data_IF_393731606659
#
_entry.id   IF_393731606659
#
_cell.length_a   1.000
_cell.length_b   1.000
_cell.length_c   1.000
_cell.angle_alpha   90.00
_cell.angle_beta   90.00
_cell.angle_gamma   90.00
#
_symmetry.space_group_name_H-M   'P 1'
#
loop_
_entity.id
_entity.type
_entity.pdbx_description
1 polymer ?
#
# COMPACT_ATOMS: atom_id res chain seq x y z
N UNK A 1 4.71 -21.42 17.45
CA UNK A 1 5.92 -22.14 18.58
C UNK A 1 4.91 -22.01 19.57
N UNK A 2 5.10 -22.95 20.75
CA UNK A 2 4.52 -22.67 21.57
C UNK A 2 4.78 -22.63 22.99
N UNK A 3 4.18 -21.80 23.54
CA UNK A 3 4.97 -20.96 25.04
C UNK A 3 4.91 -22.49 26.07
N UNK A 4 4.87 -22.01 27.22
CA UNK A 4 5.27 -22.68 28.32
C UNK A 4 3.92 -23.71 28.73
N UNK A 5 2.44 -22.97 28.42
CA UNK A 5 1.52 -23.53 28.64
C UNK A 5 0.82 -24.58 27.35
N UNK A 6 1.77 -24.46 26.50
CA UNK A 6 1.69 -25.65 25.27
C UNK A 6 0.78 -24.78 24.48
N UNK A 7 0.33 -23.37 24.46
CA UNK A 7 -0.30 -22.40 23.64
C UNK A 7 -0.05 -21.59 22.72
N UNK A 8 -0.52 -21.38 21.53
CA UNK A 8 0.03 -20.81 20.52
C UNK A 8 0.74 -19.64 20.93
N UNK A 9 2.16 -19.62 20.91
CA UNK A 9 3.69 -18.24 20.83
C UNK A 9 3.08 -17.44 20.25
N UNK A 10 2.99 -16.13 19.84
CA UNK A 10 2.75 -15.60 18.80
C UNK A 10 3.58 -14.73 19.10
N UNK A 11 4.45 -13.84 20.07
CA UNK A 11 5.34 -12.86 20.39
C UNK A 11 4.50 -11.59 21.42
N UNK A 12 5.72 -11.32 22.32
CA UNK A 12 5.24 -10.19 22.98
C UNK A 12 4.90 -8.57 22.68
N UNK A 13 5.56 -8.58 20.83
CA UNK A 13 5.27 -7.26 20.62
C UNK A 13 6.82 -6.37 20.39
N UNK A 14 7.45 -6.90 21.48
CA UNK A 14 8.63 -6.28 21.30
C UNK A 14 9.62 -6.14 20.22
N UNK A 15 10.84 -5.61 20.16
CA UNK A 15 11.73 -4.95 19.03
C UNK A 15 12.32 -6.26 18.89
N UNK A 16 13.04 -7.46 20.15
CA UNK A 16 13.47 -8.47 19.52
C UNK A 16 12.52 -9.85 19.84
N UNK A 17 11.26 -9.86 20.07
CA UNK A 17 10.50 -10.61 19.75
C UNK A 17 9.02 -10.06 19.18
N UNK A 18 9.32 -9.65 17.84
CA UNK A 18 8.29 -9.35 17.26
C UNK A 18 6.49 -10.34 17.21
N UNK A 19 5.44 -9.76 16.79
CA UNK A 19 4.71 -10.91 15.77
C UNK A 19 3.84 -10.48 15.02
N UNK A 20 2.99 -11.26 14.26
CA UNK A 20 2.13 -11.03 13.04
C UNK A 20 1.11 -12.07 13.22
N UNK A 21 0.01 -11.56 13.59
CA UNK A 21 -1.47 -11.77 13.70
C UNK A 21 -2.23 -11.56 12.38
N UNK A 22 -2.04 -12.67 11.53
CA UNK A 22 -3.20 -12.64 10.00
C UNK A 22 -4.78 -13.03 10.69
N UNK A 23 -5.62 -12.23 10.06
CA UNK A 23 -7.33 -12.49 9.93
C UNK A 23 -7.20 -12.57 8.47
N UNK A 24 -8.28 -13.80 8.20
CA UNK A 24 -8.97 -14.36 6.89
C UNK A 24 -9.98 -15.06 6.98
N UNK A 25 -10.88 -15.39 6.15
CA UNK A 25 -11.89 -16.59 6.13
C UNK A 25 -11.70 -17.06 4.81
N UNK A 26 -12.70 -18.71 5.21
CA UNK A 26 -12.50 -18.98 4.13
C UNK A 26 -13.22 -18.66 2.64
N UNK A 27 -14.02 -17.88 3.02
CA UNK A 27 -14.90 -16.86 2.01
C UNK A 27 -14.08 -15.65 1.19
N UNK A 28 -12.91 -15.35 1.95
CA UNK A 28 -11.66 -14.12 1.20
C UNK A 28 -10.57 -14.87 1.00
N UNK A 29 -10.49 -15.95 0.85
CA UNK A 29 -9.50 -17.22 0.26
C UNK A 29 -10.20 -17.43 -1.02
N UNK A 30 -11.61 -17.90 -0.71
CA UNK A 30 -12.31 -18.37 -2.33
C UNK A 30 -12.49 -17.21 -3.07
N UNK A 31 -12.35 -16.09 -2.64
CA UNK A 31 -12.57 -14.53 -3.78
C UNK A 31 -10.87 -14.48 -4.18
N UNK A 32 -10.08 -14.88 -3.40
CA UNK A 32 -8.84 -14.80 -4.08
C UNK A 32 -8.68 -15.33 -5.18
N UNK A 33 -8.99 -16.49 -4.94
CA UNK A 33 -8.82 -17.60 -6.64
C UNK A 33 -9.22 -17.01 -7.87
N UNK A 34 -10.43 -16.27 -7.90
CA UNK A 34 -10.72 -15.83 -9.05
C UNK A 34 -9.54 -15.32 -9.76
N UNK A 35 -8.32 -14.89 -8.75
CA UNK A 35 -7.22 -14.23 -9.34
C UNK A 35 -6.28 -14.86 -9.28
N UNK A 36 -6.24 -16.14 -9.19
CA UNK A 36 -4.96 -17.26 -9.69
C UNK A 36 -4.91 -17.70 -11.46
N UNK A 37 -5.78 -17.13 -12.06
CA UNK A 37 -6.77 -17.93 -13.35
C UNK A 37 -5.59 -16.93 -14.25
N UNK A 38 -4.75 -16.11 -14.37
CA UNK A 38 -3.79 -15.22 -15.24
C UNK A 38 -4.93 -14.81 -16.41
N UNK A 39 -6.12 -15.06 -16.43
CA UNK A 39 -6.62 -14.14 -18.10
C UNK A 39 -6.96 -12.54 -18.18
N UNK A 40 -6.22 -11.95 -16.90
CA UNK A 40 -6.68 -10.39 -16.98
C UNK A 40 -5.48 -9.96 -15.78
N UNK A 41 -5.52 -8.66 -15.97
CA UNK A 41 -4.75 -7.85 -15.50
C UNK A 41 -5.31 -7.55 -13.82
N UNK A 42 -4.13 -8.41 -13.00
CA UNK A 42 -4.88 -8.40 -11.68
C UNK A 42 -3.69 -7.19 -11.07
N UNK A 43 -4.41 -6.60 -10.31
CA UNK A 43 -3.86 -5.77 -9.29
C UNK A 43 -3.86 -6.66 -7.51
N UNK A 44 -2.24 -6.83 -7.00
CA UNK A 44 -2.60 -6.62 -5.71
C UNK A 44 -2.28 -5.79 -4.92
N UNK A 45 -2.88 -4.96 -3.99
CA UNK A 45 -2.95 -4.08 -3.15
C UNK A 45 -2.35 -4.34 -1.67
N UNK A 46 -1.74 -3.62 -1.13
CA UNK A 46 -1.42 -3.35 0.41
C UNK A 46 -1.51 -1.94 1.19
N UNK A 47 -1.87 -2.13 2.39
CA UNK A 47 -1.73 -0.68 3.13
C UNK A 47 -1.68 -0.57 4.50
N UNK A 48 -1.06 0.07 5.32
CA UNK A 48 -0.89 0.03 6.50
C UNK A 48 -1.57 1.12 7.27
N UNK A 49 -2.51 0.64 8.48
CA UNK A 49 -3.48 1.88 8.93
C UNK A 49 -2.91 1.37 10.63
N UNK A 50 -3.48 2.51 11.00
CA UNK A 50 -3.26 3.05 12.26
C UNK A 50 -4.30 3.48 13.35
N UNK A 51 -4.16 3.47 14.67
CA UNK A 51 -4.87 3.64 14.89
C UNK A 51 -6.58 3.31 15.96
N UNK A 52 -6.11 1.82 15.35
CA UNK A 52 -7.24 0.70 15.89
C UNK A 52 -7.22 0.35 17.08
N UNK A 53 -5.62 0.02 17.69
CA UNK A 53 -5.38 -0.40 19.08
C UNK A 53 -5.08 0.57 19.57
N UNK A 54 -5.10 0.35 20.78
CA UNK A 54 -5.02 1.13 21.92
C UNK A 54 -3.27 1.07 22.30
N UNK A 55 -2.75 0.03 21.79
CA UNK A 55 -1.25 0.25 21.68
C UNK A 55 -0.56 0.83 20.66
N UNK A 56 -1.07 1.00 19.99
CA UNK A 56 -0.54 1.64 18.33
C UNK A 56 -0.41 0.93 17.57
N UNK A 57 -0.94 0.07 17.43
CA UNK A 57 -0.10 -1.84 16.72
C UNK A 57 -0.89 -1.33 15.24
N UNK A 58 -0.27 -1.66 14.23
CA UNK A 58 -0.36 -1.04 12.70
C UNK A 58 -0.91 -2.59 12.36
N UNK A 59 -2.07 -2.10 11.63
CA UNK A 59 -2.58 -2.94 10.88
C UNK A 59 -2.56 -3.04 9.18
N UNK A 60 -2.54 -3.93 8.52
CA UNK A 60 -1.89 -4.28 7.37
C UNK A 60 -2.91 -4.65 6.66
N UNK A 61 -3.61 -3.83 5.87
CA UNK A 61 -4.87 -4.36 4.98
C UNK A 61 -4.37 -4.70 3.30
N UNK A 62 -4.75 -5.92 2.86
CA UNK A 62 -4.23 -6.31 1.57
C UNK A 62 -5.54 -7.16 0.62
N UNK A 63 -5.28 -7.33 -0.64
CA UNK A 63 -6.34 -7.75 -1.14
C UNK A 63 -5.77 -7.44 -2.89
N UNK A 64 -7.16 -7.82 -3.54
CA UNK A 64 -7.04 -7.65 -5.34
C UNK A 64 -8.12 -7.06 -5.81
N UNK A 65 -7.71 -6.63 -6.94
CA UNK A 65 -8.85 -6.08 -7.72
C UNK A 65 -8.50 -6.34 -9.46
N UNK A 66 -9.42 -6.80 -10.25
CA UNK A 66 -9.08 -7.00 -11.31
C UNK A 66 -9.99 -5.63 -12.15
N UNK A 67 -10.20 -5.54 -13.71
CA UNK A 67 -10.89 -4.55 -14.41
C UNK A 67 -12.14 -4.29 -14.50
N UNK A 68 -12.84 -5.52 -13.13
CA UNK A 68 -14.29 -5.01 -13.39
C UNK A 68 -14.05 -4.08 -12.15
N UNK A 69 -13.35 -3.65 -11.28
CA UNK A 69 -13.07 -2.38 -10.34
C UNK A 69 -13.55 -3.18 -9.15
N UNK A 70 -13.67 -4.15 -8.53
CA UNK A 70 -14.30 -5.15 -7.52
C UNK A 70 -12.97 -5.24 -6.52
N UNK A 71 -12.62 -4.34 -5.04
CA UNK A 71 -11.89 -5.08 -4.85
C UNK A 71 -12.50 -6.15 -3.34
N UNK A 72 -11.38 -6.85 -3.47
CA UNK A 72 -11.92 -8.22 -2.42
C UNK A 72 -10.74 -8.42 -1.70
N UNK A 73 -11.04 -8.26 -0.27
CA UNK A 73 -9.68 -8.32 0.51
C UNK A 73 -9.59 -9.95 0.71
N UNK A 74 -8.29 -9.76 0.80
CA UNK A 74 -7.34 -11.30 0.97
C UNK A 74 -7.28 -11.53 2.51
N UNK A 75 -6.81 -10.67 2.91
CA UNK A 75 -6.14 -10.33 4.64
C UNK A 75 -6.53 -9.20 5.32
N UNK A 76 -6.01 -9.56 6.62
CA UNK A 76 -5.81 -8.04 7.33
C UNK A 76 -4.93 -8.90 8.31
N UNK A 77 -3.70 -8.24 8.69
CA UNK A 77 -2.41 -8.52 9.80
C UNK A 77 -2.58 -7.41 10.72
N UNK A 78 -2.46 -8.11 11.86
CA UNK A 78 -1.83 -6.81 12.75
C UNK A 78 -0.63 -7.33 13.01
N UNK A 79 0.22 -6.73 12.68
CA UNK A 79 1.62 -6.73 13.08
C UNK A 79 2.34 -6.08 14.28
N UNK A 80 3.37 -6.01 15.02
CA UNK A 80 4.01 -5.08 15.96
C UNK A 80 5.25 -4.10 15.46
N UNK A 81 5.87 -4.71 13.66
CA UNK A 81 6.55 -3.53 13.42
C UNK A 81 6.26 -4.05 12.41
N UNK A 82 6.62 -2.61 11.17
CA UNK A 82 6.88 -2.46 9.93
C UNK A 82 7.62 -2.62 9.11
N UNK A 83 8.66 -3.68 9.46
CA UNK A 83 9.88 -3.79 8.39
C UNK A 83 9.68 -4.51 7.27
N UNK A 84 10.35 -4.85 6.18
CA UNK A 84 10.61 -5.26 5.31
C UNK A 84 10.01 -7.20 6.10
N UNK A 85 10.49 -7.69 7.12
CA UNK A 85 10.39 -9.21 7.57
C UNK A 85 9.44 -9.20 7.59
N UNK A 86 8.19 -8.50 8.36
CA UNK A 86 6.93 -8.66 8.69
C UNK A 86 6.17 -8.36 7.58
N UNK A 87 6.42 -7.17 6.93
CA UNK A 87 5.46 -7.21 5.39
C UNK A 87 5.78 -8.13 4.31
N UNK A 88 6.74 -9.01 4.38
CA UNK A 88 7.24 -10.52 3.75
C UNK A 88 6.22 -11.39 4.07
N UNK A 89 6.43 -11.70 5.69
CA UNK A 89 5.74 -12.70 6.23
C UNK A 89 4.52 -12.45 5.79
N UNK A 90 3.39 -11.13 5.84
CA UNK A 90 2.15 -11.20 6.13
C UNK A 90 1.39 -11.72 4.34
N UNK A 91 2.68 -10.95 3.13
CA UNK A 91 2.09 -11.29 2.28
C UNK A 91 2.02 -12.88 1.96
N UNK A 92 3.33 -13.33 2.14
CA UNK A 92 3.77 -14.97 1.92
C UNK A 92 3.08 -15.97 2.41
N UNK A 93 2.60 -15.69 3.58
CA UNK A 93 1.05 -16.21 4.28
C UNK A 93 0.18 -16.26 3.63
N UNK A 94 -0.29 -15.06 3.22
CA UNK A 94 -2.02 -15.41 2.39
C UNK A 94 -1.68 -15.69 0.97
N UNK A 95 -0.59 -16.04 0.20
CA UNK A 95 -0.10 -16.62 -0.82
C UNK A 95 -0.19 -17.89 -0.47
N UNK A 96 0.80 -18.58 0.51
CA UNK A 96 0.58 -19.87 1.16
C UNK A 96 -0.72 -20.24 1.38
N UNK A 97 -1.32 -19.87 2.09
CA UNK A 97 -3.21 -19.96 2.55
C UNK A 97 -3.87 -20.32 1.56
N UNK A 98 -3.46 -19.71 0.31
CA UNK A 98 -4.34 -20.03 -0.91
C UNK A 98 -4.22 -21.16 -1.59
N UNK A 99 -2.43 -21.42 -1.88
CA UNK A 99 -2.40 -22.50 -2.51
C UNK A 99 -2.81 -23.83 -1.67
N UNK A 100 -2.33 -23.73 -0.20
CA UNK A 100 -2.70 -24.57 0.58
C UNK A 100 -4.24 -25.21 0.49
N UNK A 101 -5.23 -24.27 0.65
CA UNK A 101 -6.87 -24.80 0.86
C UNK A 101 -7.24 -24.76 -0.53
N UNK A 102 -6.73 -24.37 -1.39
CA UNK A 102 -7.41 -23.89 -3.03
C UNK A 102 -6.21 -24.81 -3.95
N UNK A 103 -5.24 -25.48 -3.64
CA UNK A 103 -4.33 -25.62 -4.79
C UNK A 103 -4.06 -24.70 -5.98
N UNK A 104 -4.48 -23.64 -5.63
CA UNK A 104 -3.70 -22.53 -6.63
C UNK A 104 -3.09 -21.64 -6.44
N UNK A 105 -2.07 -21.51 -7.06
CA UNK A 105 -0.78 -19.61 -6.98
C UNK A 105 -1.29 -19.41 -7.73
N UNK A 106 -1.43 -18.29 -6.42
CA UNK A 106 -1.41 -16.33 -6.89
C UNK A 106 -0.63 -15.96 -7.47
N UNK A 107 -0.98 -14.96 -8.70
CA UNK A 107 0.01 -14.27 -9.69
C UNK A 107 -0.16 -12.91 -9.90
N UNK A 108 -0.02 -12.02 -9.94
CA UNK A 108 -0.77 -10.73 -10.05
C UNK A 108 0.67 -9.71 -11.33
N UNK A 109 0.00 -9.52 -12.25
CA UNK A 109 0.89 -8.45 -13.44
C UNK A 109 1.05 -6.66 -12.90
N UNK A 110 0.77 -6.20 -11.49
CA UNK A 110 0.70 -5.36 -11.09
C UNK A 110 0.43 -5.52 -9.59
N UNK A 111 1.10 -4.64 -8.87
CA UNK A 111 1.00 -4.67 -7.23
C UNK A 111 1.22 -2.89 -6.92
N UNK A 112 0.25 -2.55 -5.85
CA UNK A 112 0.29 -1.28 -5.36
C UNK A 112 0.14 -1.07 -3.47
N UNK A 113 1.38 -0.50 -3.23
CA UNK A 113 1.50 -0.39 -1.57
C UNK A 113 1.38 1.48 -1.70
N UNK A 114 1.91 1.20 -0.07
CA UNK A 114 2.17 2.76 0.37
C UNK A 114 3.55 3.10 -0.48
N UNK A 115 4.33 4.21 0.24
CA UNK A 115 5.50 4.80 -0.09
C UNK A 115 6.34 4.40 1.25
N UNK A 116 6.44 3.42 1.14
CA UNK A 116 7.26 2.65 2.41
C UNK A 116 8.34 1.59 2.09
N UNK A 117 9.59 1.65 2.45
CA UNK A 117 10.75 0.82 1.50
C UNK A 117 9.83 -0.77 2.01
N UNK A 118 9.16 -1.20 3.40
CA UNK A 118 9.46 -2.38 3.75
C UNK A 118 8.09 -2.98 3.23
N UNK A 119 7.14 -2.31 2.57
CA UNK A 119 6.03 -3.15 1.80
C UNK A 119 6.88 -3.00 0.59
N UNK A 120 7.30 -2.01 -0.32
CA UNK A 120 8.06 -2.42 -1.58
C UNK A 120 9.17 -3.52 -1.14
N UNK A 121 10.05 -3.54 -0.91
CA UNK A 121 10.56 -4.56 -0.50
C UNK A 121 10.08 -5.91 -0.24
N UNK A 122 8.82 -6.20 0.80
CA UNK A 122 8.53 -7.44 0.76
C UNK A 122 7.63 -7.59 -0.50
N UNK A 123 7.34 -7.16 -1.66
CA UNK A 123 6.70 -7.29 -2.93
C UNK A 123 7.77 -7.33 -3.67
N UNK A 124 8.93 -7.42 -3.54
CA UNK A 124 9.94 -8.08 -4.37
C UNK A 124 10.98 -9.59 -3.59
N UNK A 125 10.49 -9.88 -2.34
CA UNK A 125 10.44 -10.61 -1.71
C UNK A 125 9.84 -11.80 -1.69
N UNK A 126 8.69 -11.63 -2.57
CA UNK A 126 7.40 -13.09 -2.03
C UNK A 126 7.64 -13.52 -3.68
N UNK A 127 7.52 -14.66 -4.32
CA UNK A 127 7.50 -15.14 -5.24
C UNK A 127 6.66 -14.65 -6.29
N UNK A 128 4.99 -14.87 -5.55
CA UNK A 128 3.95 -14.39 -6.23
C UNK A 128 3.89 -13.17 -6.77
N UNK A 129 5.23 -12.09 -6.44
CA UNK A 129 4.73 -10.63 -7.08
C UNK A 129 6.32 -10.19 -7.52
N UNK A 130 7.13 -10.78 -7.07
CA UNK A 130 8.91 -10.34 -7.06
C UNK A 130 8.60 -9.74 -9.29
N UNK A 131 7.81 -10.65 -10.01
CA UNK A 131 7.76 -10.04 -11.16
C UNK A 131 6.82 -8.97 -11.78
N UNK A 132 6.18 -8.99 -10.56
CA UNK A 132 4.75 -7.70 -10.94
C UNK A 132 5.48 -6.99 -11.04
N UNK A 133 4.64 -5.28 -12.03
CA UNK A 133 5.07 -3.91 -12.07
C UNK A 133 4.64 -3.38 -10.57
N UNK A 134 5.73 -2.90 -10.02
CA UNK A 134 5.24 -1.90 -8.70
C UNK A 134 4.47 -0.79 -8.87
N UNK A 135 3.54 -0.29 -8.79
CA UNK A 135 2.60 0.73 -8.79
C UNK A 135 2.87 1.81 -7.35
N UNK A 136 2.96 2.78 -7.72
CA UNK A 136 2.55 3.95 -7.12
C UNK A 136 1.56 4.35 -6.66
N UNK A 137 0.45 3.91 -5.32
CA UNK A 137 -0.43 4.93 -5.23
C UNK A 137 -0.51 6.37 -5.17
N UNK A 138 -1.27 6.75 -6.19
CA UNK A 138 -1.52 8.32 -6.36
C UNK A 138 -1.70 9.01 -5.16
N UNK A 139 -2.95 8.81 -4.17
CA UNK A 139 -3.08 9.24 -3.06
C UNK A 139 -2.31 9.16 -2.06
N UNK A 140 -1.33 8.57 -1.82
CA UNK A 140 -0.20 8.41 -1.16
C UNK A 140 0.73 9.52 -1.55
N UNK A 141 1.34 9.69 -2.83
CA UNK A 141 1.76 10.98 -3.62
C UNK A 141 1.20 12.56 -3.04
N UNK A 142 -0.09 12.37 -3.30
CA UNK A 142 -0.67 13.59 -2.85
C UNK A 142 -0.67 13.96 -1.54
N UNK A 143 -0.35 12.95 -0.59
CA UNK A 143 -0.68 13.24 0.89
C UNK A 143 1.08 13.51 1.49
N UNK A 144 1.88 12.93 1.17
CA UNK A 144 2.93 13.18 1.33
C UNK A 144 3.61 14.79 0.70
N UNK A 145 2.90 14.91 -0.42
CA UNK A 145 3.56 16.50 -0.97
C UNK A 145 2.75 17.82 -0.41
N UNK A 146 1.50 16.99 -0.14
CA UNK A 146 1.03 17.76 0.67
C UNK A 146 1.26 18.49 2.72
N UNK A 147 1.78 17.35 3.00
CA UNK A 147 2.37 17.37 4.13
C UNK A 147 3.65 18.11 3.85
N UNK A 148 4.56 17.80 3.05
CA UNK A 148 5.71 18.52 2.55
C UNK A 148 6.18 20.16 2.41
N UNK A 149 4.58 20.78 1.47
CA UNK A 149 4.27 22.03 1.26
C UNK A 149 3.59 23.07 2.28
N UNK A 150 2.82 21.37 3.32
CA UNK A 150 1.55 22.59 4.45
C UNK A 150 2.56 23.98 4.55
N UNK A 151 3.49 23.92 4.78
CA UNK A 151 4.22 25.22 5.36
C UNK A 151 4.36 26.99 4.09
N UNK A 152 4.07 26.23 2.72
CA UNK A 152 4.17 27.14 1.85
C UNK A 152 2.77 28.00 2.10
N UNK A 153 2.98 29.10 1.06
CA UNK A 153 1.26 29.88 1.23
C UNK A 153 0.72 29.00 0.40
N UNK A 154 -0.68 29.45 0.22
CA UNK A 154 -1.69 28.60 -0.77
C UNK A 154 -1.77 28.41 -1.99
N UNK A 155 -1.08 29.60 -2.70
CA UNK A 155 -1.16 30.00 -4.17
C UNK A 155 0.26 28.78 -4.61
N UNK A 156 1.33 28.71 -4.10
CA UNK A 156 2.19 27.73 -4.25
C UNK A 156 2.03 26.52 -4.08
N UNK A 157 0.78 26.13 -3.29
CA UNK A 157 0.54 24.57 -2.70
C UNK A 157 -0.38 24.13 -3.57
N UNK A 158 -1.12 25.25 -4.37
CA UNK A 158 -2.30 25.29 -5.63
C UNK A 158 -1.49 24.76 -7.11
N UNK A 159 -0.71 25.60 -6.74
CA UNK A 159 0.03 25.19 -7.98
C UNK A 159 1.24 23.65 -8.12
N UNK A 160 1.45 23.60 -6.98
CA UNK A 160 2.38 21.97 -6.95
C UNK A 160 1.22 20.99 -7.10
N UNK A 161 0.17 20.91 -6.50
CA UNK A 161 -1.11 20.27 -6.23
C UNK A 161 -1.97 19.86 -7.93
N UNK A 162 -1.73 21.30 -8.33
CA UNK A 162 -2.35 21.34 -9.82
C UNK A 162 -1.45 20.91 -11.16
N UNK A 163 -0.09 21.15 -10.47
CA UNK A 163 0.96 20.42 -11.73
C UNK A 163 1.02 19.10 -11.70
N UNK A 164 0.82 17.99 -10.40
CA UNK A 164 1.39 16.88 -10.13
C UNK A 164 -0.50 16.46 -10.36
N UNK A 165 -1.17 16.89 -10.64
CA UNK A 165 -2.26 16.21 -11.18
C UNK A 165 -2.28 15.77 -12.92
N UNK A 166 -1.87 17.26 -13.34
CA UNK A 166 -1.52 17.25 -14.93
C UNK A 166 -0.66 16.44 -15.35
N UNK A 167 0.41 16.29 -14.31
CA UNK A 167 1.73 15.01 -14.72
C UNK A 167 0.97 13.75 -14.65
N UNK A 168 -0.07 13.35 -13.77
CA UNK A 168 -0.43 12.22 -13.04
C UNK A 168 -1.43 11.79 -14.32
N UNK A 169 -1.93 12.57 -14.56
CA UNK A 169 -3.39 12.56 -15.55
C UNK A 169 -2.74 12.49 -17.50
N UNK A 170 -1.72 12.42 -17.45
CA UNK A 170 -1.15 12.39 -19.00
C UNK A 170 -1.26 11.15 -19.81
N UNK A 171 -1.58 10.60 -20.51
CA UNK A 171 -1.99 9.65 -21.59
C UNK A 171 -0.86 8.59 -21.90
N UNK A 172 0.33 9.17 -21.93
CA UNK A 172 1.50 8.95 -22.89
C UNK A 172 2.90 9.04 -21.95
N UNK A 173 3.66 8.43 -21.71
CA UNK A 173 5.06 8.62 -21.52
C UNK A 173 5.55 10.19 -22.08
N UNK A 174 5.45 10.05 -23.38
CA UNK A 174 5.61 11.87 -23.90
C UNK A 174 5.20 12.83 -23.83
N UNK A 175 3.47 12.88 -23.19
CA UNK A 175 2.84 13.61 -22.93
C UNK A 175 3.42 14.12 -21.73
N UNK A 176 3.67 13.44 -20.64
CA UNK A 176 4.18 13.32 -19.58
C UNK A 176 5.54 13.86 -19.39
N UNK A 177 6.25 13.23 -19.60
CA UNK A 177 7.67 14.37 -20.03
C UNK A 177 7.19 15.55 -20.86
N UNK A 178 6.92 15.55 -21.34
CA UNK A 178 6.83 17.26 -21.98
C UNK A 178 5.70 17.61 -20.86
N UNK A 179 4.96 17.63 -19.85
CA UNK A 179 4.04 18.18 -18.38
C UNK A 179 5.26 18.50 -17.55
N UNK A 180 5.58 17.33 -17.29
CA UNK A 180 7.03 17.43 -16.20
C UNK A 180 8.06 18.41 -16.10
N UNK A 181 8.85 18.49 -17.87
CA UNK A 181 9.65 19.79 -17.47
C UNK A 181 9.34 21.15 -17.72
N UNK A 182 7.89 21.94 -18.26
CA UNK A 182 7.93 22.27 -17.82
C UNK A 182 7.12 22.79 -16.60
N UNK A 183 6.62 21.75 -15.56
CA UNK A 183 5.96 21.93 -14.09
C UNK A 183 7.36 22.54 -13.71
N UNK A 184 8.19 21.55 -13.96
CA UNK A 184 9.56 21.74 -13.27
C UNK A 184 9.90 23.14 -13.32
N UNK A 185 10.13 23.33 -14.66
CA UNK A 185 10.45 24.75 -14.81
C UNK A 185 10.17 25.91 -13.67
N UNK A 186 8.89 26.02 -14.37
CA UNK A 186 7.76 26.83 -13.43
C UNK A 186 8.34 26.57 -12.19
N UNK A 187 8.24 25.61 -11.21
CA UNK A 187 8.95 25.38 -9.65
C UNK A 187 9.78 26.01 -9.66
N UNK A 188 10.91 26.04 -10.57
CA UNK A 188 12.61 26.46 -10.23
C UNK A 188 12.05 28.08 -10.17
N UNK A 189 10.99 29.06 -10.69
CA UNK A 189 11.38 30.40 -10.87
C UNK A 189 10.56 31.07 -9.64
N UNK A 190 9.91 29.30 -8.95
CA UNK A 190 9.32 30.22 -7.40
C UNK A 190 10.50 30.48 -6.62
N UNK A 191 10.29 31.29 -5.69
CA UNK A 191 11.47 31.47 -4.70
C UNK A 191 11.15 30.72 -3.60
N UNK A 192 9.87 30.58 -3.48
CA UNK A 192 9.53 29.91 -2.36
C UNK A 192 9.26 28.18 -2.58
N UNK A 193 9.51 27.84 -3.42
CA UNK A 193 10.20 26.66 -4.39
C UNK A 193 11.35 25.96 -4.09
N UNK A 194 12.10 26.32 -3.80
CA UNK A 194 13.62 26.19 -3.89
C UNK A 194 14.63 24.59 -3.51
N UNK A 195 13.50 24.16 -2.93
CA UNK A 195 14.02 22.68 -2.08
C UNK A 195 12.81 21.62 -2.60
N UNK A 196 11.85 22.42 -3.14
CA UNK A 196 11.21 21.39 -3.47
C UNK A 196 10.87 20.13 -4.87
N UNK A 197 11.39 21.00 -6.06
CA UNK A 197 11.78 20.43 -7.03
C UNK A 197 12.78 19.43 -7.09
N UNK A 198 14.02 19.71 -6.56
CA UNK A 198 14.89 18.51 -5.85
C UNK A 198 14.46 17.41 -5.25
N UNK A 199 13.14 17.99 -3.96
CA UNK A 199 13.25 16.41 -3.58
C UNK A 199 11.93 15.99 -4.43
N UNK A 200 11.17 16.36 -5.06
CA UNK A 200 10.15 15.64 -5.74
C UNK A 200 10.77 14.87 -6.84
N UNK A 201 11.74 15.35 -7.45
CA UNK A 201 12.69 14.67 -8.46
C UNK A 201 13.09 13.30 -7.76
N UNK A 202 13.92 13.86 -6.65
CA UNK A 202 14.92 12.55 -6.16
C UNK A 202 13.62 11.29 -5.41
N UNK A 203 12.42 11.49 -5.07
CA UNK A 203 11.44 10.67 -4.41
C UNK A 203 10.73 9.87 -5.34
N UNK A 204 10.07 11.03 -6.37
CA UNK A 204 8.96 10.71 -7.23
C UNK A 204 8.91 10.64 -8.70
N UNK A 205 10.27 10.83 -9.50
CA UNK A 205 10.55 10.86 -10.60
C UNK A 205 11.61 9.99 -10.65
N UNK A 206 13.05 10.03 -9.74
CA UNK A 206 14.12 8.66 -9.34
C UNK A 206 14.13 8.07 -8.71
N UNK A 207 13.36 7.91 -7.68
CA UNK A 207 13.15 7.15 -6.67
C UNK A 207 12.65 5.77 -6.57
N UNK A 208 12.51 5.19 -5.54
CA UNK A 208 11.94 4.25 -6.04
C UNK A 208 9.97 3.78 -6.06
N UNK A 209 9.30 5.16 -5.96
CA UNK A 209 8.13 5.64 -6.27
C UNK A 209 7.81 6.14 -7.31
N UNK A 210 8.00 5.76 -8.29
CA UNK A 210 8.38 6.79 -9.72
C UNK A 210 6.76 6.66 -9.89
N UNK A 211 6.18 5.45 -10.36
CA UNK A 211 5.08 4.99 -11.12
C UNK A 211 3.73 5.15 -10.11
N UNK A 212 3.35 6.27 -10.69
CA UNK A 212 2.40 6.90 -10.00
C UNK A 212 1.34 7.61 -11.26
N UNK A 213 2.12 7.65 -12.24
CA UNK A 213 1.08 8.28 -13.93
C UNK A 213 0.03 7.28 -14.05
N UNK A 214 -1.22 7.64 -14.18
CA UNK A 214 -2.12 7.22 -15.13
C UNK A 214 -1.91 5.91 -16.15
N UNK A 215 -0.78 6.68 -16.92
CA UNK A 215 -0.50 5.33 -18.05
C UNK A 215 0.70 4.09 -17.68
N UNK A 216 0.69 4.15 -16.69
CA UNK A 216 1.33 2.84 -15.98
C UNK A 216 0.44 1.81 -15.73
N UNK A 217 -0.55 1.92 -15.57
CA UNK A 217 -1.87 1.86 -14.86
C UNK A 217 -2.64 0.56 -15.85
N UNK A 218 -2.87 -0.31 -15.84
CA UNK A 218 -3.52 -1.25 -16.75
C UNK A 218 -4.67 -0.81 -17.32
N UNK A 219 -5.26 -0.70 -18.49
CA UNK A 219 -7.12 -0.62 -18.78
C UNK A 219 -7.92 -1.07 -17.91
N UNK A 220 -8.70 -0.15 -18.03
CA UNK A 220 -9.92 -0.64 -16.50
C UNK A 220 -10.03 -0.76 -15.33
N UNK A 221 -8.66 -0.53 -14.63
CA UNK A 221 -8.29 -0.11 -13.34
C UNK A 221 -8.38 0.65 -12.74
N UNK A 222 -8.71 0.93 -11.42
CA UNK A 222 -8.22 2.38 -10.86
C UNK A 222 -7.57 2.96 -10.40
N UNK A 223 -7.24 3.84 -11.00
CA UNK A 223 -5.75 5.04 -11.31
C UNK A 223 -5.70 6.00 -10.48
N UNK A 224 -6.35 6.37 -9.47
CA UNK A 224 -6.07 7.08 -8.09
C UNK A 224 -6.07 6.94 -6.81
N UNK A 225 -6.61 5.93 -6.28
CA UNK A 225 -6.88 5.28 -5.29
C UNK A 225 -6.78 3.78 -5.27
N UNK A 226 -5.41 3.73 -3.98
CA UNK A 226 -5.76 2.14 -3.40
C UNK A 226 -6.81 1.90 -2.63
N UNK A 227 -7.64 0.83 -3.05
CA UNK A 227 -8.83 0.08 -2.50
C UNK A 227 -8.52 0.11 -1.07
N UNK A 228 -7.44 -0.43 -0.14
CA UNK A 228 -7.19 -0.48 0.99
C UNK A 228 -7.56 0.62 1.50
N UNK A 229 -7.42 1.96 1.06
CA UNK A 229 -7.44 3.20 2.00
C UNK A 229 -9.17 3.17 2.14
N UNK A 230 -10.16 3.06 1.20
CA UNK A 230 -11.45 2.67 1.43
C UNK A 230 -12.06 1.61 2.29
N UNK A 231 -11.09 0.90 2.12
CA UNK A 231 -11.63 -0.41 3.44
C UNK A 231 -10.94 0.47 4.65
N UNK A 232 -9.99 0.75 4.80
CA UNK A 232 -9.48 0.95 6.28
C UNK A 232 -9.62 2.33 6.90
N UNK A 233 -10.09 3.34 5.58
CA UNK A 233 -11.86 4.23 5.86
C UNK A 233 -12.87 3.80 6.58
N UNK A 234 -13.25 2.97 6.29
CA UNK A 234 -14.25 2.15 6.49
C UNK A 234 -14.48 1.58 8.10
N UNK A 235 -12.81 0.87 8.48
CA UNK A 235 -12.52 0.32 9.47
C UNK A 235 -12.36 1.24 10.80
N UNK A 236 -11.60 2.04 10.11
CA UNK A 236 -11.43 3.54 11.43
C UNK A 236 -13.21 3.96 11.70
N UNK A 237 -13.95 4.05 10.95
CA UNK A 237 -14.93 4.32 10.70
C UNK A 237 -16.31 3.84 11.88
N UNK A 238 -16.09 2.30 11.65
CA UNK A 238 -16.75 1.16 12.33
C UNK A 238 -16.43 1.44 13.36
N UNK A 239 -14.88 1.59 13.89
CA UNK A 239 -14.08 1.42 15.03
C UNK A 239 -14.92 2.87 15.58
N UNK A 240 -15.29 3.68 15.21
CA UNK A 240 -15.51 5.33 15.71
C UNK A 240 -14.40 5.85 15.90
N UNK A 241 -12.98 5.33 15.48
CA UNK A 241 -11.94 5.69 15.71
C UNK A 241 -11.53 5.67 17.34
N UNK A 242 -12.07 4.72 17.49
CA UNK A 242 -11.98 4.30 19.37
C UNK A 242 -11.02 3.21 19.11
N UNK A 243 -10.03 3.83 19.99
CA UNK A 243 -8.39 2.63 19.99
C UNK A 243 -9.02 1.96 21.19
N UNK A 244 -8.84 0.13 21.24
CA UNK A 244 -9.72 -1.11 21.34
C UNK A 244 -8.78 -1.51 22.43
N UNK A 245 -8.99 -1.64 23.18
CA UNK A 245 -7.53 -2.94 24.25
C UNK A 245 -7.34 -4.35 23.89
N UNK A 246 -6.23 -3.96 23.39
CA UNK A 246 -5.85 -5.47 22.40
C UNK A 246 -5.25 -6.44 23.63
N UNK A 247 -5.32 -5.83 25.00
CA UNK A 247 -5.15 -7.28 25.47
C UNK A 247 -5.42 -8.27 26.09
N UNK A 248 -6.76 -7.81 25.46
CA UNK A 248 -7.91 -9.23 25.28
C UNK A 248 -7.64 -10.34 24.07
N UNK A 249 -7.14 -9.69 23.30
CA UNK A 249 -6.49 -10.97 22.09
C UNK A 249 -5.27 -11.25 22.44
N UNK A 250 -4.36 -10.73 23.62
CA UNK A 250 -2.74 -11.68 24.06
C UNK A 250 -3.35 -12.28 25.21
N UNK A 251 -4.43 -11.89 26.00
CA UNK A 251 -4.74 -12.86 27.21
C UNK A 251 -5.87 -14.06 26.94
N UNK A 252 -5.85 -14.30 25.86
CA UNK A 252 -6.94 -15.51 25.50
C UNK A 252 -6.11 -16.34 24.50
N UNK A 253 -4.65 -16.32 23.88
CA UNK A 253 -4.29 -17.31 22.86
C UNK A 253 -3.23 -18.13 24.17
#
# INVERSE_FOLDING_TARGET
KQDTDGLAYIGSGEDDDPFIVGLTSVAMIDSCVKFATGDGNILFHADATFKLSDNGYPVITCGFTDQRRAYQVGAVFVVSRRTEHECTECFKALVELVRSFRGVSLRCEFTMSDAEDAQFLALQNVPSFTNSTKLMCFFHVLYNVRKRTQHLPIDERKLVMASIMDMHFSRSLVEYEYKRDIRIAEWKEKTQLVVFPDYFEQQWLKGMYWRWQMFHTPEGCATTNNPCENLNGSLKHFLQRRRFDMRRLLLKI
#
